data_IF_796178879571
#
_entry.id   IF_796178879571
#
_cell.length_a   1.000
_cell.length_b   1.000
_cell.length_c   1.000
_cell.angle_alpha   90.00
_cell.angle_beta   90.00
_cell.angle_gamma   90.00
#
_symmetry.space_group_name_H-M   'P 1'
#
loop_
_entity.id
_entity.type
_entity.pdbx_description
1 polymer ?
#
# COMPACT_ATOMS: atom_id res chain seq x y z
N UNK A 1 -26.27 -47.99 6.52
CA UNK A 1 -24.85 -47.33 6.02
C UNK A 1 -25.37 -46.16 5.33
N UNK A 2 -26.49 -46.19 4.95
CA UNK A 2 -27.14 -44.71 4.06
C UNK A 2 -27.24 -43.44 4.55
N UNK A 3 -27.82 -43.34 6.14
CA UNK A 3 -27.78 -42.84 6.66
C UNK A 3 -26.17 -41.65 6.92
N UNK A 4 -25.45 -42.19 7.69
CA UNK A 4 -23.94 -41.79 7.94
C UNK A 4 -23.66 -40.85 6.23
N UNK A 5 -23.45 -41.49 5.47
CA UNK A 5 -23.37 -41.15 4.11
C UNK A 5 -23.56 -39.56 3.32
N UNK A 6 -25.34 -39.20 3.68
CA UNK A 6 -26.49 -38.18 3.74
C UNK A 6 -25.37 -37.58 5.04
N UNK A 7 -25.79 -37.12 5.72
CA UNK A 7 -25.18 -36.55 6.71
C UNK A 7 -23.51 -35.59 6.60
N UNK A 8 -22.43 -36.52 5.88
CA UNK A 8 -21.36 -36.12 5.70
C UNK A 8 -21.71 -35.39 4.25
N UNK A 9 -22.57 -35.67 3.56
CA UNK A 9 -22.96 -35.32 2.08
C UNK A 9 -22.91 -32.77 2.52
N UNK A 10 -24.37 -33.00 2.92
CA UNK A 10 -24.99 -32.45 3.79
C UNK A 10 -23.66 -31.03 4.27
N UNK A 11 -22.82 -32.03 5.31
CA UNK A 11 -22.17 -31.45 6.03
C UNK A 11 -20.75 -30.40 4.92
N UNK A 12 -20.56 -31.40 3.91
CA UNK A 12 -19.36 -30.84 2.92
C UNK A 12 -19.93 -29.53 1.70
N UNK A 13 -21.81 -30.02 1.68
CA UNK A 13 -22.25 -28.56 0.89
C UNK A 13 -22.23 -27.69 1.49
N UNK A 14 -22.61 -27.65 2.75
CA UNK A 14 -22.06 -26.60 3.71
C UNK A 14 -21.40 -25.64 4.12
N UNK A 15 -19.92 -26.43 3.99
CA UNK A 15 -18.97 -25.87 4.00
C UNK A 15 -17.95 -25.10 2.78
N UNK A 16 -18.62 -26.11 1.60
CA UNK A 16 -18.73 -25.48 0.42
C UNK A 16 -19.41 -24.11 0.28
N UNK A 17 -20.65 -23.78 0.58
CA UNK A 17 -21.18 -22.92 0.45
C UNK A 17 -20.67 -21.52 1.34
N UNK A 18 -20.19 -22.06 2.47
CA UNK A 18 -19.56 -20.73 3.49
C UNK A 18 -17.89 -20.54 2.40
N UNK A 19 -17.39 -21.26 2.09
CA UNK A 19 -16.29 -21.06 1.27
C UNK A 19 -16.47 -20.11 0.52
N UNK A 20 -17.64 -20.00 -0.48
CA UNK A 20 -17.95 -19.13 -1.54
C UNK A 20 -18.40 -18.03 -0.92
N UNK A 21 -18.57 -17.64 0.08
CA UNK A 21 -19.43 -16.51 0.24
C UNK A 21 -18.47 -15.85 1.52
N UNK A 22 -17.18 -16.51 1.42
CA UNK A 22 -16.25 -15.99 2.19
C UNK A 22 -14.90 -14.78 1.89
N UNK A 23 -15.53 -14.72 0.18
CA UNK A 23 -14.84 -13.89 -0.30
C UNK A 23 -14.33 -12.33 -0.07
N UNK A 24 -13.17 -11.95 -0.11
CA UNK A 24 -12.54 -10.85 0.45
C UNK A 24 -13.20 -9.60 -0.52
N UNK A 25 -13.43 -8.83 -0.42
CA UNK A 25 -13.91 -7.69 -0.80
C UNK A 25 -12.59 -7.59 -1.56
N UNK A 26 -12.28 -7.39 -3.14
CA UNK A 26 -11.33 -6.35 -3.60
C UNK A 26 -11.02 -4.80 -3.26
N UNK A 27 -10.34 -4.72 -2.27
CA UNK A 27 -9.49 -3.68 -1.61
C UNK A 27 -8.82 -3.06 -3.11
N UNK A 28 -9.23 -1.84 -3.41
CA UNK A 28 -8.79 -0.94 -4.37
C UNK A 28 -7.72 0.08 -3.81
N UNK A 29 -6.70 -0.53 -4.15
CA UNK A 29 -5.47 0.69 -3.32
C UNK A 29 -5.92 1.84 -4.54
N UNK A 30 -6.63 2.91 -4.15
CA UNK A 30 -6.67 3.99 -5.18
C UNK A 30 -5.57 4.85 -4.37
N UNK A 31 -4.64 5.21 -5.13
CA UNK A 31 -3.80 6.64 -5.55
C UNK A 31 -4.20 8.05 -5.82
N UNK A 32 -4.00 8.84 -4.36
CA UNK A 32 -4.73 9.93 -4.60
C UNK A 32 -3.70 10.49 -5.46
N UNK A 33 -3.82 11.83 -6.43
CA UNK A 33 -3.43 12.35 -7.47
C UNK A 33 -1.86 13.26 -6.69
N UNK A 34 -2.10 13.92 -5.77
CA UNK A 34 -0.99 14.28 -5.31
C UNK A 34 -0.66 14.43 -3.81
N UNK A 35 -0.53 13.39 -3.51
CA UNK A 35 0.44 13.58 -1.52
C UNK A 35 1.73 13.63 -1.35
N UNK A 36 2.62 13.86 -2.81
CA UNK A 36 3.64 13.93 -2.49
C UNK A 36 4.18 15.33 -2.18
N UNK A 37 4.92 15.57 -1.24
CA UNK A 37 5.64 16.58 -0.23
C UNK A 37 7.15 17.02 -1.12
N UNK A 38 7.57 15.79 -1.92
CA UNK A 38 8.99 16.13 -2.57
C UNK A 38 8.86 15.23 -3.86
N UNK A 39 9.56 16.08 -4.69
CA UNK A 39 9.50 15.27 -5.93
C UNK A 39 11.30 15.08 -6.56
N UNK A 40 11.32 14.51 -7.46
CA UNK A 40 12.64 14.12 -8.19
C UNK A 40 12.75 14.93 -9.35
N UNK A 41 12.07 15.65 -9.70
CA UNK A 41 12.32 16.95 -11.14
C UNK A 41 13.01 17.97 -10.66
N UNK A 42 14.54 17.80 -11.17
CA UNK A 42 15.58 18.83 -11.00
C UNK A 42 14.99 20.41 -11.71
N UNK A 43 15.37 21.21 -10.74
CA UNK A 43 15.21 22.34 -11.27
C UNK A 43 13.51 22.84 -10.52
N UNK A 44 12.57 21.67 -10.19
CA UNK A 44 11.43 21.90 -9.98
C UNK A 44 10.90 22.73 -8.42
N UNK A 45 9.95 22.59 -7.89
CA UNK A 45 9.85 23.67 -6.92
C UNK A 45 10.00 22.47 -5.62
N UNK A 46 9.80 21.18 -5.65
CA UNK A 46 9.57 20.21 -4.44
C UNK A 46 11.03 19.46 -4.98
N UNK A 47 11.66 19.95 -5.97
CA UNK A 47 13.26 18.43 -6.40
C UNK A 47 13.93 19.14 -5.44
N UNK A 48 15.02 18.04 -5.99
CA UNK A 48 16.58 17.53 -4.94
C UNK A 48 16.95 18.99 -4.29
N UNK A 49 17.21 20.30 -5.46
CA UNK A 49 18.10 21.56 -4.78
C UNK A 49 16.78 22.00 -3.53
N UNK A 50 15.68 21.18 -3.42
CA UNK A 50 14.81 22.59 -2.58
C UNK A 50 14.31 21.69 -1.39
N UNK A 51 15.02 20.25 -1.16
CA UNK A 51 14.22 19.12 0.02
C UNK A 51 14.63 19.96 1.38
N UNK A 52 15.75 20.54 1.30
CA UNK A 52 15.78 21.33 3.02
C UNK A 52 15.48 22.61 3.20
N UNK A 53 14.45 23.22 2.13
CA UNK A 53 13.56 24.55 2.33
C UNK A 53 11.86 23.33 2.99
N UNK A 54 11.63 22.50 2.30
CA UNK A 54 10.51 21.98 2.54
C UNK A 54 10.14 21.41 4.11
N UNK A 55 11.51 20.97 4.81
CA UNK A 55 11.23 20.96 6.42
C UNK A 55 12.04 21.19 6.80
N UNK A 56 12.09 21.51 7.86
CA UNK A 56 13.34 21.79 9.21
C UNK A 56 13.64 20.67 9.44
N UNK A 57 13.61 19.59 9.39
CA UNK A 57 14.08 18.20 9.82
C UNK A 57 14.41 18.19 8.56
N UNK A 58 14.61 18.38 7.50
CA UNK A 58 15.61 17.94 6.69
C UNK A 58 16.06 19.52 5.93
N UNK A 59 16.83 20.11 6.99
CA UNK A 59 17.58 21.58 6.63
C UNK A 59 19.24 20.67 5.90
N UNK A 60 19.39 19.55 6.68
CA UNK A 60 20.91 19.17 6.25
C UNK A 60 20.82 18.70 4.62
N UNK A 61 19.78 18.59 3.88
CA UNK A 61 19.71 18.17 2.47
C UNK A 61 20.00 19.31 2.00
N UNK A 62 19.96 20.77 2.58
CA UNK A 62 20.58 22.01 1.91
C UNK A 62 22.09 22.67 2.42
N UNK A 63 22.28 22.39 3.56
CA UNK A 63 23.56 22.93 4.51
C UNK A 63 24.88 21.64 4.88
N UNK A 64 24.54 20.49 4.46
CA UNK A 64 25.37 19.24 4.67
C UNK A 64 26.33 19.34 4.24
N UNK A 65 27.35 19.33 5.21
CA UNK A 65 28.68 19.15 4.66
C UNK A 65 29.63 17.98 3.87
N UNK A 66 28.86 16.70 4.48
CA UNK A 66 29.11 15.48 4.41
C UNK A 66 28.25 14.53 3.32
N UNK A 67 27.25 15.39 2.73
CA UNK A 67 26.38 14.76 1.60
C UNK A 67 26.74 14.49 0.32
N UNK A 68 27.35 13.78 -0.65
CA UNK A 68 26.77 13.12 -1.94
C UNK A 68 26.49 14.56 -2.40
N UNK A 69 27.29 15.20 -3.25
CA UNK A 69 26.25 16.41 -4.07
C UNK A 69 27.08 15.91 -5.35
N UNK A 70 25.24 15.25 -6.33
CA UNK A 70 25.52 15.10 -7.76
C UNK A 70 26.21 16.26 -9.00
#
# INVERSE_FOLDING_TARGET
MKTMKSKTILALGFLLFIFILSHPSPTQAQEVEDEREFDYARGGHMGPEKWGEIKKEWSACSNGTMQISD
#
